data_IF_709224701024
#
_entry.id   IF_709224701024
#
_cell.length_a   1.000
_cell.length_b   1.000
_cell.length_c   1.000
_cell.angle_alpha   90.00
_cell.angle_beta   90.00
_cell.angle_gamma   90.00
#
_symmetry.space_group_name_H-M   'P 1'
#
loop_
_entity.id
_entity.type
_entity.pdbx_description
1 polymer ?
#
# COMPACT_ATOMS: atom_id res chain seq x y z
N UNK A 1 0.64 14.37 -7.24
CA UNK A 1 0.80 13.03 -5.52
C UNK A 1 1.83 12.36 -6.36
N UNK A 2 3.21 11.24 -5.73
CA UNK A 2 3.87 10.52 -5.49
C UNK A 2 3.42 9.06 -5.12
N UNK A 3 2.25 8.47 -5.76
CA UNK A 3 1.60 7.71 -5.25
C UNK A 3 1.04 6.93 -6.52
N UNK A 4 1.25 5.94 -7.23
CA UNK A 4 0.43 5.47 -7.44
C UNK A 4 -1.25 5.27 -7.48
N UNK A 5 -2.48 5.36 -8.18
CA UNK A 5 -3.63 5.06 -7.83
C UNK A 5 -4.00 3.97 -7.32
N UNK A 6 -4.15 3.77 -6.12
CA UNK A 6 -5.22 2.62 -5.62
C UNK A 6 -3.92 1.58 -5.19
N UNK A 7 -4.43 0.21 -4.93
CA UNK A 7 -3.82 -0.68 -4.60
C UNK A 7 -4.70 -1.96 -3.49
N UNK A 8 -4.94 -3.23 -4.28
CA UNK A 8 -5.38 -3.97 -3.58
C UNK A 8 -4.17 -4.83 -2.57
N UNK A 9 -4.18 -5.10 -1.26
CA UNK A 9 -3.96 -5.97 -0.59
C UNK A 9 -4.70 -6.15 0.93
N UNK A 10 -4.37 -6.98 1.39
CA UNK A 10 -5.28 -7.98 2.50
C UNK A 10 -5.02 -8.96 3.13
N UNK A 11 -5.64 -9.57 4.22
CA UNK A 11 -5.09 -10.71 4.59
C UNK A 11 -6.06 -11.71 4.74
N UNK A 12 -5.60 -13.20 4.77
CA UNK A 12 -6.62 -13.98 4.34
C UNK A 12 -7.69 -14.35 5.30
N UNK A 13 -8.89 -14.44 4.94
CA UNK A 13 -10.10 -14.39 5.36
C UNK A 13 -10.43 -13.01 5.88
N UNK A 14 -10.18 -11.76 5.26
CA UNK A 14 -10.87 -10.54 5.72
C UNK A 14 -10.28 -9.66 4.33
N UNK A 15 -11.82 -9.16 3.65
CA UNK A 15 -11.79 -8.57 2.32
C UNK A 15 -11.44 -6.90 2.89
N UNK A 16 -10.65 -6.49 3.74
CA UNK A 16 -11.24 -5.06 4.19
C UNK A 16 -9.57 -4.96 5.29
N UNK A 17 -9.68 -3.56 5.75
CA UNK A 17 -8.76 -3.46 6.86
C UNK A 17 -7.16 -3.22 6.60
N UNK A 18 -7.12 -3.16 5.46
CA UNK A 18 -5.62 -2.90 4.27
C UNK A 18 -5.73 -1.90 3.18
N UNK A 19 -4.76 -0.40 3.23
CA UNK A 19 -5.32 0.41 2.53
C UNK A 19 -3.73 0.10 1.82
N UNK A 20 -3.62 -0.71 0.31
CA UNK A 20 -2.52 -0.76 -0.43
C UNK A 20 -2.15 1.09 -1.36
N UNK A 21 -0.92 0.57 -0.95
CA UNK A 21 -0.29 2.25 -1.56
C UNK A 21 1.45 1.57 -2.19
N UNK A 22 1.83 2.39 -3.71
CA UNK A 22 2.79 1.74 -3.72
C UNK A 22 3.36 3.43 -4.58
N UNK A 23 4.54 3.58 -4.44
CA UNK A 23 5.69 4.61 -5.20
C UNK A 23 5.56 4.66 -6.24
N UNK A 24 5.70 5.88 -6.98
CA UNK A 24 5.53 5.87 -8.30
C UNK A 24 6.87 5.96 -8.99
N UNK A 25 7.71 5.96 -8.31
CA UNK A 25 9.20 5.68 -8.42
C UNK A 25 10.08 5.05 -7.52
N UNK A 26 9.98 3.59 -7.49
CA UNK A 26 10.18 2.94 -6.10
C UNK A 26 12.09 2.65 -6.59
N UNK A 27 12.47 2.88 -7.43
CA UNK A 27 13.78 2.72 -7.98
C UNK A 27 14.61 3.87 -6.96
N UNK A 28 14.45 4.71 -6.96
CA UNK A 28 14.40 6.52 -6.35
C UNK A 28 14.07 6.36 -4.49
N UNK A 29 13.33 5.66 -4.55
CA UNK A 29 12.83 5.49 -3.16
C UNK A 29 12.21 3.95 -2.53
N UNK A 30 13.21 3.01 -2.70
CA UNK A 30 13.40 1.88 -2.63
C UNK A 30 11.79 1.49 -1.21
N UNK A 31 12.73 2.44 -0.23
CA UNK A 31 12.16 1.75 1.44
C UNK A 31 10.63 2.16 1.71
N UNK A 32 9.93 3.07 0.21
CA UNK A 32 8.72 3.18 -0.11
C UNK A 32 8.06 2.89 -0.57
N UNK A 33 8.84 1.65 -1.65
CA UNK A 33 7.93 1.05 -3.05
C UNK A 33 6.88 0.34 -2.89
N UNK A 34 6.59 0.14 -1.73
CA UNK A 34 5.00 -0.98 -0.96
C UNK A 34 4.97 0.16 0.48
N UNK A 35 3.90 1.00 0.43
CA UNK A 35 3.17 1.32 1.47
C UNK A 35 1.97 1.01 2.39
N UNK A 36 1.77 0.05 2.89
CA UNK A 36 0.29 -0.12 3.30
C UNK A 36 -0.07 0.43 4.44
N UNK A 37 -1.23 0.99 5.06
CA UNK A 37 -1.54 1.42 5.97
C UNK A 37 -2.55 0.20 6.50
N UNK A 38 -2.49 0.04 7.95
CA UNK A 38 -3.12 -0.90 8.59
C UNK A 38 -4.80 -0.42 9.44
N UNK A 39 -5.71 -0.51 9.11
CA UNK A 39 -6.98 -0.20 10.17
C UNK A 39 -6.76 -1.21 11.21
N UNK A 40 -6.73 -0.93 12.44
CA UNK A 40 -6.52 -1.51 13.62
C UNK A 40 -7.97 -1.33 14.88
N UNK A 41 -8.63 -2.10 15.43
CA UNK A 41 -9.60 -1.58 16.07
C UNK A 41 -9.18 -1.71 17.79
#
# INVERSE_FOLDING_TARGET
>A
THWKHGGIVGVFGHGGGVIGRYCDQPETFPGVAHLHTMRIN
#
